data_IF_167846558949
#
_entry.id   IF_167846558949
#
_cell.length_a   1.000
_cell.length_b   1.000
_cell.length_c   1.000
_cell.angle_alpha   90.00
_cell.angle_beta   90.00
_cell.angle_gamma   90.00
#
_symmetry.space_group_name_H-M   'P 1'
#
loop_
_entity.id
_entity.type
_entity.pdbx_description
1 polymer ?
#
# COMPACT_ATOMS: atom_id res chain seq x y z
N UNK A 1 7.94 -16.77 -20.86
CA UNK A 1 8.52 -17.50 -20.07
C UNK A 1 7.98 -18.66 -19.02
N UNK A 2 8.64 -19.97 -19.44
CA UNK A 2 7.40 -21.09 -19.21
C UNK A 2 6.99 -21.02 -17.33
N UNK A 3 5.82 -21.56 -17.20
CA UNK A 3 5.22 -21.49 -15.93
C UNK A 3 6.20 -22.69 -15.37
N UNK A 4 6.97 -21.71 -14.50
CA UNK A 4 7.57 -22.79 -13.40
C UNK A 4 6.44 -23.69 -12.69
N UNK A 5 6.81 -25.05 -12.46
CA UNK A 5 5.79 -26.41 -11.83
C UNK A 5 6.07 -25.79 -10.67
N UNK A 6 5.74 -26.08 -9.45
CA UNK A 6 6.22 -25.88 -8.00
C UNK A 6 5.33 -28.00 -7.95
N UNK A 7 5.99 -28.48 -6.94
CA UNK A 7 7.65 -28.20 -6.25
C UNK A 7 8.72 -27.88 -7.52
N UNK A 8 9.55 -27.52 -7.14
CA UNK A 8 11.02 -27.59 -7.92
C UNK A 8 11.43 -28.18 -7.28
N UNK A 9 12.44 -29.03 -8.39
CA UNK A 9 13.52 -30.38 -8.01
C UNK A 9 14.80 -30.52 -8.26
N UNK A 10 15.34 -28.83 -8.20
CA UNK A 10 16.46 -28.39 -8.32
C UNK A 10 17.35 -27.47 -7.56
N UNK A 11 18.48 -27.36 -6.80
CA UNK A 11 18.96 -26.08 -5.41
C UNK A 11 18.55 -24.82 -6.17
N UNK A 12 18.97 -24.51 -7.54
CA UNK A 12 19.02 -23.28 -8.05
C UNK A 12 17.51 -22.70 -8.25
N UNK A 13 16.27 -23.66 -8.95
CA UNK A 13 14.76 -23.47 -8.67
C UNK A 13 14.40 -23.03 -7.46
N UNK A 14 15.17 -23.83 -6.17
CA UNK A 14 14.35 -23.84 -5.09
C UNK A 14 14.72 -22.75 -4.04
N UNK A 15 16.22 -21.87 -4.97
CA UNK A 15 16.35 -20.55 -4.22
C UNK A 15 16.00 -19.65 -4.90
N UNK A 16 15.14 -19.75 -5.79
CA UNK A 16 14.41 -18.81 -6.43
C UNK A 16 12.64 -18.93 -5.70
N UNK A 17 12.07 -19.85 -5.74
CA UNK A 17 10.64 -20.53 -5.36
C UNK A 17 10.60 -20.34 -4.07
N UNK A 18 12.18 -19.67 -3.24
CA UNK A 18 11.94 -19.82 -1.71
C UNK A 18 12.48 -18.36 -1.45
N UNK A 19 12.11 -17.16 -2.54
CA UNK A 19 13.23 -15.62 -2.41
C UNK A 19 11.65 -15.28 -1.08
N UNK A 20 12.40 -14.65 -0.17
CA UNK A 20 12.04 -14.25 1.24
C UNK A 20 10.77 -12.65 1.30
N UNK A 21 11.22 -11.58 -0.08
CA UNK A 21 10.86 -10.71 -0.57
C UNK A 21 10.03 -10.99 -1.64
N UNK A 22 9.34 -12.29 -2.32
CA UNK A 22 8.56 -12.02 -2.71
C UNK A 22 7.10 -12.57 -2.44
N UNK A 23 6.20 -11.51 -2.29
CA UNK A 23 4.77 -11.86 -1.58
C UNK A 23 3.68 -12.98 -2.79
N UNK A 24 3.07 -13.92 -2.32
CA UNK A 24 2.25 -14.75 -3.07
C UNK A 24 1.21 -13.66 -3.53
N UNK A 25 0.91 -13.75 -4.78
CA UNK A 25 -0.75 -13.50 -5.17
C UNK A 25 -1.44 -14.47 -4.62
N UNK A 26 -3.32 -13.90 -4.65
CA UNK A 26 -4.23 -14.84 -4.27
C UNK A 26 -4.06 -15.66 -5.46
N UNK A 27 -4.57 -16.95 -4.89
CA UNK A 27 -4.84 -18.20 -5.69
C UNK A 27 -3.38 -18.69 -5.96
N UNK A 28 -2.20 -18.58 -5.95
CA UNK A 28 -1.14 -18.66 -5.57
C UNK A 28 -1.01 -20.34 -5.18
N UNK A 29 -0.90 -21.60 -5.87
CA UNK A 29 -0.79 -22.72 -5.23
C UNK A 29 0.14 -22.72 -4.10
N UNK A 30 1.17 -21.75 -4.17
CA UNK A 30 2.36 -22.26 -2.79
C UNK A 30 1.64 -21.55 -1.26
N UNK A 31 0.41 -21.25 -1.91
CA UNK A 31 -0.16 -20.65 -0.09
C UNK A 31 -0.56 -21.60 0.42
N UNK A 32 -0.20 -21.62 2.20
CA UNK A 32 -0.73 -21.89 3.12
C UNK A 32 -1.19 -21.51 3.68
N UNK A 33 -2.95 -21.63 4.43
CA UNK A 33 -3.13 -21.13 5.07
C UNK A 33 -3.19 -21.24 6.69
N UNK A 34 -2.21 -20.00 7.09
CA UNK A 34 -1.34 -20.70 8.41
C UNK A 34 -2.31 -19.54 9.39
N UNK A 35 -3.49 -19.36 9.59
CA UNK A 35 -4.21 -18.47 10.74
C UNK A 35 -4.38 -19.59 11.87
N UNK A 36 -4.44 -20.95 11.69
CA UNK A 36 -5.11 -21.94 12.93
C UNK A 36 -3.76 -21.84 13.81
N UNK A 37 -2.98 -21.90 13.04
CA UNK A 37 -1.32 -21.99 13.64
C UNK A 37 -0.86 -20.32 14.06
N UNK A 38 -1.32 -19.30 13.99
CA UNK A 38 -1.23 -18.29 14.29
C UNK A 38 -2.24 -17.54 15.48
N UNK A 39 -2.90 -18.24 16.07
CA UNK A 39 -4.13 -17.69 17.33
C UNK A 39 -5.73 -17.76 16.37
N UNK A 40 -5.59 -18.26 15.57
CA UNK A 40 -7.03 -18.33 14.95
C UNK A 40 -7.62 -16.99 14.55
N UNK A 41 -7.14 -15.97 14.33
CA UNK A 41 -7.72 -14.50 14.03
C UNK A 41 -7.37 -14.57 12.41
N UNK A 42 -8.80 -14.78 11.96
CA UNK A 42 -9.10 -14.73 10.86
C UNK A 42 -9.26 -12.87 9.95
N UNK A 43 -7.70 -12.48 9.62
CA UNK A 43 -7.82 -10.96 8.98
C UNK A 43 -8.33 -10.70 8.25
N UNK A 44 -8.41 -11.43 7.27
CA UNK A 44 -9.38 -10.91 5.80
C UNK A 44 -10.44 -11.12 6.17
N UNK A 45 -11.19 -12.01 7.04
CA UNK A 45 -12.89 -11.90 7.39
C UNK A 45 -13.33 -10.84 7.69
N UNK A 46 -12.40 -10.70 8.71
CA UNK A 46 -12.79 -9.29 10.06
C UNK A 46 -12.74 -8.26 9.25
N UNK A 47 -11.77 -7.85 8.90
CA UNK A 47 -11.64 -6.63 7.68
C UNK A 47 -12.86 -6.34 6.99
N UNK A 48 -12.84 -7.34 5.83
CA UNK A 48 -13.78 -7.27 5.43
C UNK A 48 -15.56 -7.21 6.00
N UNK A 49 -15.85 -7.86 6.72
CA UNK A 49 -16.85 -7.60 7.26
C UNK A 49 -17.15 -6.11 8.14
N UNK A 50 -15.86 -5.72 8.95
CA UNK A 50 -16.09 -4.30 9.52
C UNK A 50 -16.85 -3.37 8.41
N UNK A 51 -15.91 -3.50 7.32
CA UNK A 51 -15.92 -2.52 6.05
C UNK A 51 -17.44 -2.49 5.50
N UNK A 52 -17.81 -3.88 5.44
CA UNK A 52 -19.48 -4.16 5.69
C UNK A 52 -20.64 -3.53 6.72
N UNK A 53 -19.90 -3.38 7.70
CA UNK A 53 -20.88 -2.34 8.43
C UNK A 53 -20.61 -1.12 8.39
N UNK A 54 -19.99 -0.72 8.03
CA UNK A 54 -18.81 0.78 8.12
C UNK A 54 -20.78 1.68 7.42
N UNK A 55 -21.03 2.53 8.53
CA UNK A 55 -22.79 3.22 7.89
C UNK A 55 -22.07 4.04 6.47
N UNK A 56 -22.84 4.40 5.51
CA UNK A 56 -22.62 5.25 4.64
C UNK A 56 -21.91 6.90 5.05
N UNK A 57 -21.34 7.71 4.43
CA UNK A 57 -20.70 8.81 4.91
C UNK A 57 -19.31 8.78 5.55
N UNK A 58 -19.42 7.27 6.30
CA UNK A 58 -17.78 7.11 7.08
C UNK A 58 -17.12 6.35 6.15
N UNK A 59 -15.85 6.15 6.62
CA UNK A 59 -15.09 4.89 6.20
C UNK A 59 -14.37 4.50 7.48
N UNK A 60 -13.85 2.68 6.68
CA UNK A 60 -12.93 2.40 7.90
C UNK A 60 -11.53 2.51 7.51
N UNK A 61 -10.90 2.52 9.02
CA UNK A 61 -9.58 2.76 9.12
C UNK A 61 -8.69 1.81 9.65
N UNK A 62 -8.03 1.15 9.24
CA UNK A 62 -7.43 -0.56 9.71
C UNK A 62 -5.95 -0.01 9.73
N UNK A 63 -5.44 -0.08 10.88
CA UNK A 63 -4.28 -0.63 11.03
C UNK A 63 -3.60 -1.91 10.86
N UNK A 64 -2.49 -2.14 10.53
CA UNK A 64 -1.43 -3.73 10.26
C UNK A 64 -0.60 -3.69 10.97
N UNK A 65 -0.21 -4.78 12.16
CA UNK A 65 1.30 -5.05 12.05
C UNK A 65 1.70 -6.17 12.23
N UNK A 66 3.13 -6.73 12.15
CA UNK A 66 3.48 -7.65 12.54
C UNK A 66 4.72 -7.79 11.95
N UNK A 67 6.20 -8.89 12.22
CA UNK A 67 7.26 -8.61 12.49
C UNK A 67 7.54 -8.82 10.48
N UNK A 68 9.15 -8.06 10.09
CA UNK A 68 9.40 -8.29 8.63
C UNK A 68 9.17 -9.92 8.86
N UNK A 69 8.66 -10.09 7.36
CA UNK A 69 9.10 -11.34 6.87
C UNK A 69 7.33 -12.55 7.67
N UNK A 70 7.10 -12.44 8.48
CA UNK A 70 5.17 -12.59 8.92
C UNK A 70 4.84 -13.33 7.58
N UNK A 71 5.02 -12.53 6.61
CA UNK A 71 3.98 -12.70 5.25
C UNK A 71 2.54 -11.62 5.25
N UNK A 72 2.80 -10.38 5.50
CA UNK A 72 2.19 -9.93 5.79
C UNK A 72 1.39 -9.47 4.41
N UNK A 73 2.15 -9.09 3.64
CA UNK A 73 1.81 -8.64 2.17
C UNK A 73 1.05 -9.87 1.77
N UNK A 74 1.44 -10.91 1.59
CA UNK A 74 0.80 -12.30 1.28
C UNK A 74 -1.00 -12.49 1.55
N UNK A 75 -0.94 -12.09 2.78
CA UNK A 75 -2.09 -12.11 3.55
C UNK A 75 -3.07 -10.82 3.42
N UNK A 76 -2.57 -9.72 3.21
CA UNK A 76 -3.13 -8.27 2.29
C UNK A 76 -3.54 -8.68 0.85
N UNK A 77 -2.76 -9.67 0.13
CA UNK A 77 -2.99 -10.15 -0.87
C UNK A 77 -4.49 -10.80 -1.16
N UNK A 78 -4.00 -11.62 -0.31
CA UNK A 78 -5.64 -12.64 0.57
C UNK A 78 -6.60 -11.82 1.04
N UNK A 79 -6.42 -10.62 1.34
CA UNK A 79 -7.60 -9.73 1.97
C UNK A 79 -8.23 -8.65 0.70
N UNK A 80 -7.20 -8.71 -0.66
CA UNK A 80 -7.49 -7.55 -1.50
C UNK A 80 -8.78 -8.36 -2.43
N UNK A 81 -8.47 -9.90 -2.37
CA UNK A 81 -9.09 -11.15 -3.38
C UNK A 81 -10.51 -11.11 -2.87
N UNK A 82 -10.70 -11.18 -1.44
CA UNK A 82 -11.19 -11.25 -0.73
C UNK A 82 -12.98 -10.12 -0.71
N UNK A 83 -12.28 -8.93 -0.67
CA UNK A 83 -12.55 -7.85 -0.86
C UNK A 83 -13.31 -7.67 -1.90
N UNK A 84 -12.62 -7.96 -3.40
CA UNK A 84 -13.41 -8.07 -4.39
C UNK A 84 -14.25 -8.95 -4.69
N UNK A 85 -14.15 -10.06 -4.16
CA UNK A 85 -15.47 -11.53 -3.90
C UNK A 85 -16.60 -10.53 -3.28
N UNK A 86 -16.17 -9.97 -1.85
CA UNK A 86 -17.53 -9.57 -1.34
C UNK A 86 -17.97 -7.93 -2.36
N UNK A 87 -17.29 -7.87 -3.56
CA UNK A 87 -18.09 -6.62 -4.11
C UNK A 87 -17.24 -5.26 -3.85
N UNK A 88 -16.13 -4.93 -3.36
CA UNK A 88 -15.53 -3.67 -3.36
C UNK A 88 -14.06 -3.72 -4.22
N UNK A 89 -14.17 -2.38 -4.52
CA UNK A 89 -12.76 -2.36 -5.11
C UNK A 89 -11.57 -2.14 -4.59
N UNK A 90 -10.90 -2.88 -5.04
CA UNK A 90 -9.71 -2.81 -3.71
C UNK A 90 -8.94 -2.71 -4.56
N UNK A 91 -7.87 -1.83 -4.16
CA UNK A 91 -6.63 -0.89 -5.28
C UNK A 91 -5.60 -1.29 -3.69
N UNK A 92 -4.43 -1.77 -4.83
CA UNK A 92 -3.36 -2.45 -3.84
C UNK A 92 -2.51 -1.47 -3.83
N UNK A 93 -1.67 -0.68 -3.02
CA UNK A 93 -0.24 0.36 -3.41
C UNK A 93 0.68 -0.27 -2.21
N UNK A 94 1.70 -0.51 -3.54
CA UNK A 94 3.04 -1.21 -2.70
C UNK A 94 4.08 0.52 -2.43
N UNK A 95 3.86 0.75 -1.54
CA UNK A 95 5.00 1.99 -0.68
C UNK A 95 6.04 1.36 -0.97
N UNK A 96 6.86 0.04 -0.77
CA UNK A 96 8.30 0.25 -1.38
C UNK A 96 8.18 0.54 -2.83
N UNK A 97 7.59 -0.09 -3.62
CA UNK A 97 7.95 0.12 -5.01
C UNK A 97 7.29 2.09 -5.15
N UNK A 98 6.76 2.39 -4.88
CA UNK A 98 6.21 3.80 -4.97
C UNK A 98 7.09 4.93 -4.55
N UNK A 99 7.26 4.46 -3.19
CA UNK A 99 7.76 6.22 -2.06
C UNK A 99 9.19 5.36 -1.48
N UNK A 100 9.95 6.47 -1.49
CA UNK A 100 11.25 6.47 -0.13
C UNK A 100 10.73 6.54 0.95
N UNK A 101 10.91 5.64 1.48
CA UNK A 101 10.75 4.78 2.42
C UNK A 101 11.51 5.51 3.41
N UNK A 102 12.77 6.42 3.23
CA UNK A 102 14.04 6.47 4.26
C UNK A 102 13.56 8.51 4.26
N UNK A 103 12.80 8.77 3.53
CA UNK A 103 12.20 10.05 3.70
C UNK A 103 10.50 10.31 3.22
N UNK A 104 9.96 9.51 4.24
CA UNK A 104 8.60 9.67 4.10
C UNK A 104 7.43 10.54 4.82
N UNK A 105 6.64 11.57 4.21
CA UNK A 105 5.26 11.90 4.91
C UNK A 105 4.08 11.54 4.40
N UNK A 106 3.36 12.39 4.83
CA UNK A 106 1.85 11.81 5.08
C UNK A 106 1.16 12.30 3.37
N UNK A 107 1.68 13.36 3.43
CA UNK A 107 1.82 13.75 1.32
C UNK A 107 1.97 12.88 0.53
N UNK A 108 2.99 12.26 1.08
CA UNK A 108 3.22 11.26 -0.53
C UNK A 108 2.73 9.59 -0.37
N UNK A 109 2.02 9.47 0.84
CA UNK A 109 1.23 8.53 0.95
C UNK A 109 -0.10 9.08 0.15
N UNK A 110 -0.83 10.05 0.16
CA UNK A 110 -2.12 10.39 -0.41
C UNK A 110 -2.05 10.57 -1.60
N UNK A 111 -0.75 11.36 -2.38
CA UNK A 111 -0.92 11.22 -3.86
C UNK A 111 -0.22 9.68 -4.38
N UNK A 112 0.41 9.28 -3.86
CA UNK A 112 0.49 7.65 -4.29
C UNK A 112 -1.36 6.87 -4.07
N UNK A 113 -1.92 6.98 -3.15
CA UNK A 113 -2.60 6.29 -2.96
C UNK A 113 -3.59 7.02 -4.16
N UNK A 114 -3.64 8.03 -4.53
CA UNK A 114 -4.32 8.95 -5.73
C UNK A 114 -3.81 8.67 -7.17
N UNK A 115 -2.41 8.01 -7.23
CA UNK A 115 -2.18 7.66 -8.46
C UNK A 115 -2.62 6.19 -9.00
N UNK A 116 -2.24 5.08 -7.63
CA UNK A 116 -2.84 4.21 -7.54
C UNK A 116 -4.32 3.50 -8.40
N UNK A 117 -5.27 4.74 -7.65
CA UNK A 117 -6.44 4.46 -8.31
C UNK A 117 -6.77 5.36 -9.21
N UNK A 118 -5.91 5.84 -10.11
CA UNK A 118 -5.86 6.27 -11.66
C UNK A 118 -5.82 4.82 -12.39
N UNK A 119 -4.47 4.39 -11.92
CA UNK A 119 -3.96 3.11 -12.70
C UNK A 119 -4.72 2.01 -12.70
N UNK A 120 -5.57 1.94 -11.00
CA UNK A 120 -6.49 0.99 -11.54
C UNK A 120 -7.84 1.37 -12.36
N UNK A 121 -7.99 2.24 -12.30
CA UNK A 121 -9.73 2.74 -13.00
C UNK A 121 -9.44 2.19 -14.55
N UNK A 122 -7.79 2.91 -14.55
CA UNK A 122 -7.82 2.58 -16.40
C UNK A 122 -7.45 1.36 -16.76
N UNK A 123 -6.95 0.41 -16.17
CA UNK A 123 -6.98 -1.18 -16.45
C UNK A 123 -8.36 -1.35 -16.44
N UNK A 124 -9.60 -1.13 -15.41
CA UNK A 124 -11.10 -1.70 -15.92
C UNK A 124 -11.66 -0.79 -16.65
N UNK A 125 -10.71 0.08 -17.89
CA UNK A 125 -11.13 0.99 -18.68
C UNK A 125 -12.50 1.47 -18.11
N UNK A 126 -11.92 2.24 -16.72
CA UNK A 126 -13.21 3.63 -16.22
C UNK A 126 -12.56 4.92 -16.20
N UNK A 127 -13.28 5.60 -17.33
CA UNK A 127 -12.36 7.01 -17.57
C UNK A 127 -13.07 8.22 -16.30
N UNK A 128 -12.27 8.63 -15.91
CA UNK A 128 -12.34 9.99 -14.99
C UNK A 128 -12.66 10.89 -16.01
N UNK A 129 -13.65 12.08 -15.44
CA UNK A 129 -13.75 13.14 -16.84
C UNK A 129 -12.88 14.04 -17.15
N UNK A 130 -12.25 14.28 -18.45
CA UNK A 130 -10.97 14.84 -18.48
C UNK A 130 -11.05 16.17 -18.10
N UNK A 131 -11.93 17.24 -17.70
CA UNK A 131 -11.87 18.33 -17.01
C UNK A 131 -11.17 18.01 -15.63
N UNK A 132 -12.08 17.25 -14.71
CA UNK A 132 -11.18 17.03 -13.53
C UNK A 132 -10.03 16.85 -13.69
N UNK A 133 -9.29 15.96 -14.48
CA UNK A 133 -8.27 15.11 -14.47
C UNK A 133 -7.31 16.61 -15.07
N UNK A 134 -7.91 17.72 -16.04
CA UNK A 134 -7.31 18.62 -16.45
C UNK A 134 -7.04 19.93 -15.33
N UNK A 135 -8.17 19.85 -14.37
CA UNK A 135 -8.47 20.71 -13.35
C UNK A 135 -6.79 20.05 -12.25
N UNK A 136 -6.30 18.94 -11.91
CA UNK A 136 -5.54 18.39 -11.41
C UNK A 136 -4.25 18.28 -11.67
N UNK A 137 -4.19 18.55 -13.41
CA UNK A 137 -3.15 18.44 -13.76
C UNK A 137 -2.88 19.78 -13.76
N UNK A 138 -3.06 20.74 -14.03
CA UNK A 138 -2.65 22.25 -13.78
C UNK A 138 -2.43 22.82 -12.48
N UNK A 139 -3.37 22.45 -11.86
CA UNK A 139 -2.76 22.94 -10.19
C UNK A 139 -1.65 21.98 -9.59
N UNK A 140 -1.23 20.54 -10.31
CA UNK A 140 0.19 20.34 -10.00
C UNK A 140 1.10 20.80 -10.47
N UNK A 141 1.25 21.31 -11.63
CA UNK A 141 2.07 21.77 -13.27
C UNK A 141 2.38 22.79 -12.75
N UNK A 142 1.12 23.74 -11.50
CA UNK A 142 1.55 24.70 -10.84
C UNK A 142 2.58 24.61 -9.76
N UNK A 143 2.62 23.76 -8.55
CA UNK A 143 3.64 23.72 -7.38
C UNK A 143 4.78 22.93 -8.23
N UNK A 144 4.62 22.16 -9.25
CA UNK A 144 6.10 21.81 -9.75
C UNK A 144 6.76 22.00 -10.41
N UNK A 145 6.54 23.19 -11.29
CA UNK A 145 6.95 23.98 -12.30
C UNK A 145 7.31 25.20 -11.63
N UNK A 146 8.91 25.16 -12.21
CA UNK A 146 9.22 26.49 -11.80
C UNK A 146 8.59 27.68 -12.49
N UNK A 147 8.51 29.04 -13.07
CA UNK A 147 8.53 29.73 -13.71
C UNK A 147 9.09 29.59 -15.21
N UNK A 148 10.36 29.31 -15.44
CA UNK A 148 10.95 29.47 -16.51
C UNK A 148 10.64 27.85 -17.46
N UNK A 149 10.06 26.76 -16.32
CA UNK A 149 9.86 25.34 -16.32
C UNK A 149 8.25 25.49 -17.47
N UNK A 150 7.40 26.46 -16.68
CA UNK A 150 5.96 26.73 -16.95
C UNK A 150 6.08 27.85 -18.48
N UNK A 151 7.04 28.81 -19.04
CA UNK A 151 7.10 29.16 -20.04
C UNK A 151 7.98 28.63 -21.51
N UNK A 152 8.21 27.11 -20.84
CA UNK A 152 8.85 26.05 -21.86
C UNK A 152 7.65 25.28 -22.14
N UNK A 153 7.20 24.64 -20.81
CA UNK A 153 5.80 24.08 -21.31
C UNK A 153 4.82 24.77 -22.27
N UNK A 154 4.45 26.00 -21.72
CA UNK A 154 3.80 27.06 -22.60
C UNK A 154 4.13 27.34 -24.21
N UNK A 155 5.77 27.60 -24.66
CA UNK A 155 6.10 27.30 -25.47
C UNK A 155 6.19 26.21 -26.43
N UNK A 156 5.83 24.94 -25.64
CA UNK A 156 5.79 23.62 -26.19
C UNK A 156 4.42 23.28 -26.80
N UNK A 157 3.32 23.53 -25.93
CA UNK A 157 1.89 23.80 -26.07
C UNK A 157 1.64 24.11 -27.87
N UNK A 158 2.11 25.53 -27.88
CA UNK A 158 2.35 26.04 -29.32
C UNK A 158 2.78 25.36 -30.19
N UNK A 159 3.49 24.76 -29.97
CA UNK A 159 4.68 24.20 -31.16
C UNK A 159 4.22 22.52 -31.86
N UNK A 160 3.20 21.87 -30.85
CA UNK A 160 3.03 20.06 -31.34
C UNK A 160 2.00 19.74 -30.88
N UNK A 161 1.09 19.55 -31.81
CA UNK A 161 -0.21 18.76 -32.22
C UNK A 161 0.59 17.22 -31.60
N UNK A 162 1.20 16.54 -31.07
CA UNK A 162 1.56 15.37 -31.10
C UNK A 162 1.94 14.98 -29.81
N UNK A 163 0.59 14.36 -29.09
CA UNK A 163 0.56 13.84 -28.04
C UNK A 163 0.59 12.15 -28.03
N UNK A 164 2.15 11.88 -27.98
CA UNK A 164 2.25 10.57 -27.03
C UNK A 164 1.85 10.25 -25.81
N UNK A 165 1.26 9.23 -25.03
CA UNK A 165 1.06 9.48 -24.04
C UNK A 165 1.39 10.02 -23.12
N UNK A 166 0.73 10.98 -22.64
CA UNK A 166 1.25 12.18 -21.56
C UNK A 166 1.35 11.52 -19.88
N UNK A 167 2.43 11.49 -19.39
CA UNK A 167 2.56 11.00 -18.21
C UNK A 167 1.76 11.57 -17.09
N UNK A 168 0.71 11.08 -16.65
CA UNK A 168 -0.39 11.55 -15.70
C UNK A 168 0.36 12.49 -14.76
N UNK A 169 -0.26 13.95 -13.96
CA UNK A 169 -0.03 14.45 -13.34
C UNK A 169 0.27 14.12 -12.09
N UNK A 170 -0.33 13.08 -11.74
CA UNK A 170 -0.06 12.51 -10.19
C UNK A 170 0.93 11.82 -10.42
N UNK A 171 1.55 11.02 -11.06
CA UNK A 171 2.29 10.02 -11.50
C UNK A 171 4.26 11.40 -11.51
N UNK A 172 3.60 12.61 -12.09
CA UNK A 172 4.95 13.09 -12.07
C UNK A 172 4.89 13.89 -10.98
N UNK A 173 4.21 14.42 -10.33
CA UNK A 173 3.98 14.54 -8.72
C UNK A 173 4.85 14.02 -8.06
N UNK A 174 4.24 12.23 -8.20
CA UNK A 174 4.83 11.35 -7.10
C UNK A 174 6.21 11.13 -7.51
N UNK A 175 6.81 11.04 -8.57
CA UNK A 175 7.88 10.70 -9.23
C UNK A 175 8.86 12.17 -8.53
N UNK A 176 8.37 14.08 -8.30
CA UNK A 176 9.12 15.10 -8.03
C UNK A 176 8.82 15.10 -6.12
N UNK A 177 8.15 14.60 -5.87
CA UNK A 177 7.91 14.17 -4.03
C UNK A 177 8.80 13.21 -3.56
N UNK A 178 9.48 11.98 -4.55
CA UNK A 178 9.86 10.53 -3.98
C UNK A 178 11.22 10.79 -4.29
N UNK A 179 11.47 11.95 -5.41
CA UNK A 179 13.00 12.44 -5.37
C UNK A 179 13.26 11.15 -7.16
N UNK A 180 12.62 10.85 -7.66
CA UNK A 180 12.83 10.01 -8.65
C UNK A 180 13.03 10.61 -10.15
N UNK A 181 12.80 12.33 -9.67
CA UNK A 181 12.82 13.35 -10.97
C UNK A 181 14.51 13.51 -10.46
N UNK A 182 15.51 13.69 -10.72
CA UNK A 182 16.94 14.16 -10.68
C UNK A 182 16.96 15.74 -10.59
N UNK A 183 15.99 16.33 -9.48
CA UNK A 183 15.63 17.45 -8.71
C UNK A 183 16.35 17.46 -7.59
N UNK A 184 17.42 18.19 -7.06
CA UNK A 184 18.04 17.80 -5.79
C UNK A 184 16.76 17.73 -4.48
N UNK A 185 17.52 17.29 -3.42
CA UNK A 185 16.80 17.53 -2.10
C UNK A 185 15.79 18.71 -1.73
N UNK A 186 16.57 20.02 -2.30
CA UNK A 186 15.99 21.23 -2.24
C UNK A 186 14.61 21.43 -2.75
N UNK A 187 14.20 20.60 -3.95
CA UNK A 187 13.05 20.86 -4.32
C UNK A 187 12.32 20.10 -3.89
N UNK A 188 12.22 18.99 -3.78
CA UNK A 188 11.48 17.71 -3.03
C UNK A 188 10.56 18.68 -1.74
N UNK A 189 11.31 18.93 -0.89
CA UNK A 189 11.26 20.49 0.18
C UNK A 189 10.28 21.41 -0.40
N UNK A 190 10.70 22.35 -0.86
CA UNK A 190 9.39 23.43 -1.73
C UNK A 190 8.56 22.52 -2.27
N UNK A 191 8.28 21.34 -2.84
CA UNK A 191 7.16 21.12 -3.30
C UNK A 191 6.33 20.65 -1.76
N UNK A 192 6.43 19.78 -1.42
CA UNK A 192 6.03 19.51 -0.19
C UNK A 192 5.50 20.66 0.91
N UNK A 193 6.70 21.63 0.79
CA UNK A 193 6.24 22.85 1.60
C UNK A 193 5.27 23.21 1.17
N UNK A 194 4.94 24.06 -0.21
CA UNK A 194 3.72 24.35 -1.46
C UNK A 194 2.36 23.54 -0.80
N UNK A 195 2.64 22.10 -1.15
CA UNK A 195 1.66 21.62 -0.75
C UNK A 195 1.05 21.50 0.85
N UNK A 196 1.82 21.37 2.01
CA UNK A 196 1.52 21.80 3.01
C UNK A 196 0.76 23.41 3.55
N UNK A 197 1.62 24.13 2.76
CA UNK A 197 0.73 26.00 2.67
C UNK A 197 -0.85 25.76 2.32
N UNK A 198 -1.11 24.73 1.06
CA UNK A 198 -2.19 24.58 0.72
C UNK A 198 -3.10 23.02 0.51
N UNK A 199 -2.66 22.64 1.82
CA UNK A 199 -3.11 21.37 2.83
C UNK A 199 -4.75 21.26 2.26
N UNK A 200 -5.59 21.92 2.89
CA UNK A 200 -6.79 21.69 2.40
C UNK A 200 -7.54 21.27 1.36
N UNK A 201 -6.36 22.44 0.11
CA UNK A 201 -7.01 22.65 -1.23
C UNK A 201 -6.46 21.08 -1.76
N UNK A 202 -5.39 20.50 -1.50
CA UNK A 202 -4.95 19.68 -1.87
C UNK A 202 -5.88 18.33 -1.41
N UNK A 203 -6.10 18.21 -0.07
CA UNK A 203 -6.69 16.94 0.14
C UNK A 203 -8.20 16.98 -0.52
N UNK A 204 -8.54 18.35 -0.64
CA UNK A 204 -9.98 18.69 -1.41
C UNK A 204 -9.89 17.84 -3.02
N UNK A 205 -8.90 18.65 -3.61
CA UNK A 205 -8.68 17.89 -5.37
C UNK A 205 -8.19 16.25 -5.10
N UNK A 206 -7.52 15.96 -4.00
CA UNK A 206 -7.47 14.03 -4.51
C UNK A 206 -9.01 13.69 -3.60
N UNK A 207 -9.77 13.88 -3.19
CA UNK A 207 -10.92 13.94 -2.69
C UNK A 207 -12.20 14.06 -4.13
N UNK A 208 -11.86 15.05 -4.69
CA UNK A 208 -13.11 14.84 -5.69
C UNK A 208 -12.52 14.07 -6.59
N UNK A 209 -11.55 13.65 -7.28
CA UNK A 209 -11.11 12.38 -8.13
C UNK A 209 -11.60 11.35 -7.04
N UNK A 210 -11.33 10.99 -6.06
CA UNK A 210 -11.86 9.77 -5.29
C UNK A 210 -13.11 9.25 -5.46
N UNK A 211 -14.24 10.62 -5.53
CA UNK A 211 -15.42 10.36 -5.33
C UNK A 211 -16.00 10.45 -6.50
N UNK A 212 -15.44 10.68 -7.80
CA UNK A 212 -15.80 10.55 -9.11
C UNK A 212 -15.76 9.04 -9.06
N UNK A 213 -14.92 8.68 -9.00
CA UNK A 213 -14.39 7.12 -9.00
C UNK A 213 -14.97 6.25 -8.42
N UNK A 214 -15.30 6.87 -7.09
CA UNK A 214 -16.48 5.90 -5.83
C UNK A 214 -17.97 5.72 -6.88
N UNK A 215 -18.50 7.36 -7.34
CA UNK A 215 -19.89 6.86 -8.13
C UNK A 215 -19.39 6.10 -9.71
N UNK A 216 -18.46 6.18 -10.20
CA UNK A 216 -18.27 5.55 -11.39
C UNK A 216 -18.70 3.77 -11.04
N UNK A 217 -17.52 3.46 -9.83
CA UNK A 217 -17.18 2.15 -9.41
C UNK A 217 -18.76 1.79 -9.06
N UNK A 218 -19.65 2.85 -8.11
CA UNK A 218 -21.36 2.37 -8.06
C UNK A 218 -21.78 2.14 -9.11
N UNK A 219 -21.38 2.86 -10.19
CA UNK A 219 -22.38 2.30 -11.67
C UNK A 219 -21.79 0.83 -11.87
N UNK A 220 -20.82 0.51 -11.99
CA UNK A 220 -20.53 -0.55 -12.27
C UNK A 220 -20.80 -1.85 -11.53
N UNK A 221 -21.27 -1.63 -10.09
CA UNK A 221 -21.58 -2.71 -9.34
C UNK A 221 -20.86 -2.94 -8.19
N UNK A 222 -20.00 -2.06 -8.03
CA UNK A 222 -19.23 -2.47 -6.79
C UNK A 222 -19.67 -1.18 -5.72
N UNK A 223 -19.35 -2.06 -4.20
CA UNK A 223 -20.03 -1.28 -3.09
C UNK A 223 -19.27 -0.28 -2.75
N UNK A 224 -18.16 -0.04 -3.04
CA UNK A 224 -17.34 1.28 -2.47
C UNK A 224 -15.35 0.92 -2.64
N UNK A 225 -14.54 2.03 -2.59
CA UNK A 225 -13.24 1.80 -3.04
C UNK A 225 -12.92 1.21 -1.55
N UNK A 226 -11.89 0.60 -1.32
CA UNK A 226 -10.69 0.02 -0.15
C UNK A 226 -9.52 0.21 -0.91
N UNK A 227 -8.50 1.04 -0.16
CA UNK A 227 -6.96 0.84 -0.52
C UNK A 227 -6.99 0.09 0.97
N UNK A 228 -5.37 -0.71 0.08
CA UNK A 228 -4.78 -1.48 1.07
C UNK A 228 -2.91 -1.19 0.73
N UNK A 229 -2.69 -0.31 1.34
CA UNK A 229 -1.25 -0.04 1.58
C UNK A 229 -0.10 -0.86 2.49
N UNK A 230 0.87 -1.45 1.87
CA UNK A 230 1.53 -2.59 2.22
C UNK A 230 2.89 -2.02 2.28
N UNK A 231 3.73 -2.17 3.23
CA UNK A 231 5.35 -1.65 2.85
C UNK A 231 5.02 -0.48 4.02
N UNK A 232 4.40 0.08 4.13
CA UNK A 232 5.19 1.05 5.29
C UNK A 232 5.10 0.85 6.40
N UNK A 233 5.41 -0.23 6.59
CA UNK A 233 5.86 -0.49 8.26
C UNK A 233 7.60 -0.81 8.14
N UNK A 234 8.09 -0.86 6.84
CA UNK A 234 9.79 -0.56 6.59
C UNK A 234 10.35 0.66 6.47
N UNK A 235 9.20 1.47 7.04
CA UNK A 235 9.83 3.42 6.99
C UNK A 235 10.85 2.95 7.77
N UNK A 236 11.80 4.21 7.51
CA UNK A 236 12.92 4.35 8.31
C UNK A 236 12.86 4.85 9.78
N UNK A 237 12.86 4.41 10.85
CA UNK A 237 12.62 5.02 12.02
C UNK A 237 14.02 6.12 12.74
N UNK A 238 13.52 6.93 12.62
CA UNK A 238 14.62 8.05 13.11
C UNK A 238 13.98 9.20 14.59
N UNK A 239 14.61 9.26 15.15
CA UNK A 239 13.92 10.32 16.30
C UNK A 239 14.12 11.38 15.68
N UNK A 240 12.91 12.62 15.74
CA UNK A 240 12.89 14.17 15.38
C UNK A 240 13.07 15.08 16.15
N UNK A 241 13.49 16.47 15.80
CA UNK A 241 13.92 17.38 16.59
C UNK A 241 12.96 17.63 18.25
N UNK A 242 11.51 17.70 17.64
CA UNK A 242 10.62 17.58 17.93
C UNK A 242 10.54 16.77 19.36
N UNK A 243 11.20 15.78 19.92
CA UNK A 243 10.98 14.43 20.23
C UNK A 243 10.09 13.31 19.99
N UNK A 244 9.21 13.61 18.49
CA UNK A 244 8.72 12.38 17.95
C UNK A 244 9.47 11.71 17.29
N UNK A 245 8.85 10.51 16.84
CA UNK A 245 9.87 10.00 15.73
C UNK A 245 9.06 10.06 14.33
N UNK A 246 10.19 9.48 13.98
CA UNK A 246 9.05 9.43 11.88
C UNK A 246 7.81 8.79 11.72
N UNK A 247 8.12 7.42 12.85
CA UNK A 247 6.66 6.60 12.77
C UNK A 247 5.76 7.32 13.64
N UNK A 248 6.17 8.19 14.52
CA UNK A 248 5.06 8.69 15.28
C UNK A 248 4.66 10.31 14.68
N UNK A 249 5.14 10.99 13.88
CA UNK A 249 4.94 11.64 12.66
C UNK A 249 3.63 11.27 11.81
N UNK A 250 3.89 10.71 11.42
CA UNK A 250 3.38 10.03 10.18
C UNK A 250 2.03 9.33 10.86
N UNK A 251 1.88 8.78 11.52
CA UNK A 251 1.23 7.56 12.14
C UNK A 251 -0.05 8.12 13.28
N UNK A 252 0.44 9.16 13.78
CA UNK A 252 0.06 9.52 15.29
C UNK A 252 -0.27 11.09 14.84
N UNK A 253 0.74 12.09 14.63
CA UNK A 253 0.78 13.77 14.50
C UNK A 253 -0.27 13.90 13.02
N UNK A 254 -0.17 12.83 11.98
CA UNK A 254 -0.91 13.14 10.81
C UNK A 254 -1.97 12.16 10.66
N UNK A 255 -2.07 11.36 11.46
CA UNK A 255 -3.15 10.34 11.71
C UNK A 255 -4.93 10.87 10.89
N UNK A 256 -5.28 12.38 10.86
CA UNK A 256 -6.15 12.79 10.58
C UNK A 256 -5.95 13.16 8.89
N UNK A 257 -4.95 13.78 8.60
CA UNK A 257 -4.64 13.77 7.19
C UNK A 257 -4.58 12.49 6.08
N UNK A 258 -3.97 11.08 6.82
CA UNK A 258 -4.13 9.97 6.50
C UNK A 258 -5.28 9.31 6.80
N UNK A 259 -5.86 9.53 7.25
CA UNK A 259 -7.78 9.41 7.58
C UNK A 259 -8.48 10.27 6.57
N UNK A 260 -8.18 11.51 6.31
CA UNK A 260 -8.77 12.16 5.13
C UNK A 260 -9.24 11.67 3.90
N UNK A 261 -8.75 11.04 3.15
CA UNK A 261 -9.05 10.11 1.82
C UNK A 261 -10.64 9.55 2.13
N UNK A 262 -11.81 10.04 1.16
CA UNK A 262 -13.05 9.36 0.90
C UNK A 262 -13.37 8.02 0.58
N UNK A 263 -12.09 6.93 1.19
CA UNK A 263 -12.39 5.78 1.08
C UNK A 263 -11.58 4.69 2.87
N UNK A 264 -12.22 3.45 2.02
CA UNK A 264 -12.04 2.85 3.45
C UNK A 264 -10.35 2.74 3.03
N UNK A 265 -9.43 2.80 3.92
CA UNK A 265 -8.14 2.65 4.15
C UNK A 265 -7.62 1.68 4.82
N UNK A 266 -6.26 0.55 4.81
CA UNK A 266 -6.01 -0.10 5.34
C UNK A 266 -4.34 0.23 5.70
N UNK A 267 -3.96 0.39 6.78
CA UNK A 267 -2.68 0.80 6.56
C UNK A 267 -1.89 -0.25 6.93
N UNK A 268 -0.32 -0.67 6.78
CA UNK A 268 0.42 -1.40 7.14
C UNK A 268 1.30 -0.20 8.31
N UNK A 269 2.12 -0.79 9.88
CA UNK A 269 2.55 0.14 10.75
C UNK A 269 3.40 -0.57 10.48
N UNK A 270 4.89 0.26 11.68
CA UNK A 270 5.61 -0.23 12.40
C UNK A 270 5.26 -0.68 13.13
N UNK A 271 5.87 -2.12 13.85
CA UNK A 271 5.35 -2.78 15.21
C UNK A 271 5.56 -2.12 16.00
N UNK A 272 7.14 -1.24 16.28
CA UNK A 272 7.09 -0.23 17.16
C UNK A 272 6.27 0.65 17.93
N UNK A 273 4.90 1.41 17.24
CA UNK A 273 4.07 1.75 17.32
C UNK A 273 2.96 1.45 18.23
N UNK A 274 2.93 -0.56 18.01
CA UNK A 274 1.75 -0.70 19.15
C UNK A 274 2.59 -0.81 20.30
N UNK A 275 3.30 -0.77 20.35
CA UNK A 275 4.02 -1.00 21.79
C UNK A 275 3.99 0.80 22.43
N UNK A 276 4.60 1.45 21.52
CA UNK A 276 5.35 3.18 22.22
C UNK A 276 4.36 4.09 21.93
N UNK A 277 3.38 3.91 21.83
CA UNK A 277 2.16 5.01 21.67
C UNK A 277 0.90 4.31 21.04
N UNK A 278 0.06 5.37 22.13
CA UNK A 278 -1.62 5.11 22.28
C UNK A 278 -2.27 5.76 21.09
N UNK A 279 -2.18 3.97 20.02
CA UNK A 279 -3.17 4.56 18.78
C UNK A 279 -4.20 4.48 18.38
N UNK A 280 -4.99 4.39 19.58
CA UNK A 280 -6.14 3.94 19.59
C UNK A 280 -6.90 5.88 19.55
N UNK A 281 -6.27 6.71 20.11
CA UNK A 281 -6.61 8.39 19.75
C UNK A 281 -6.67 8.45 18.53
N UNK A 282 -5.38 8.25 17.49
CA UNK A 282 -5.21 8.45 16.41
C UNK A 282 -5.99 7.78 15.78
N UNK A 283 -6.04 6.44 15.77
CA UNK A 283 -6.87 5.37 15.09
C UNK A 283 -8.26 5.01 15.72
N UNK A 284 -9.29 4.92 16.25
CA UNK A 284 -9.93 4.47 17.10
C UNK A 284 -10.23 2.77 16.66
N UNK A 285 -10.28 2.21 15.66
CA UNK A 285 -10.04 0.93 15.31
C UNK A 285 -8.76 0.33 16.10
N UNK A 286 -8.78 -1.19 16.82
CA UNK A 286 -7.87 -1.87 17.00
C UNK A 286 -6.76 -2.10 16.27
N UNK A 287 -5.26 -1.82 16.41
CA UNK A 287 -4.33 -2.10 15.40
C UNK A 287 -4.62 -3.69 15.56
N UNK A 288 -4.49 -4.61 14.33
CA UNK A 288 -4.72 -6.08 14.51
C UNK A 288 -3.37 -6.60 13.73
N UNK A 289 -2.68 -7.38 14.72
CA UNK A 289 -1.54 -8.03 14.76
C UNK A 289 -1.10 -9.02 13.64
N UNK A 290 -0.83 -9.66 13.05
CA UNK A 290 -0.04 -11.03 12.32
C UNK A 290 0.81 -11.63 13.05
N UNK A 291 0.66 -12.50 13.78
CA UNK A 291 1.19 -13.01 14.38
C UNK A 291 2.83 -13.97 14.04
N UNK A 292 3.41 -14.58 14.42
CA UNK A 292 4.50 -15.43 14.16
C UNK A 292 3.83 -16.84 14.59
N UNK A 293 4.69 -17.75 13.24
CA UNK A 293 3.90 -19.38 13.35
C UNK A 293 4.80 -19.66 14.86
N UNK A 294 3.99 -20.06 15.47
CA UNK A 294 4.52 -20.61 16.98
C UNK A 294 5.14 -22.24 16.61
N UNK A 295 6.46 -22.38 16.91
CA UNK A 295 7.49 -23.70 16.52
C UNK A 295 7.41 -24.34 18.40
N UNK A 296 7.43 -23.57 19.46
CA UNK A 296 7.93 -24.53 20.85
C UNK A 296 6.35 -23.89 21.08
N UNK A 297 6.34 -24.77 22.80
CA UNK A 297 5.13 -24.30 23.88
C UNK A 297 6.02 -23.20 24.18
N UNK A 298 5.09 -22.72 25.45
CA UNK A 298 5.61 -21.61 26.54
C UNK A 298 6.90 -21.71 27.17
N UNK A 299 7.31 -23.32 27.44
CA UNK A 299 8.77 -23.56 28.33
C UNK A 299 9.86 -23.31 26.89
N UNK A 300 9.92 -22.40 26.26
CA UNK A 300 10.62 -22.35 24.56
C UNK A 300 11.24 -23.63 24.20
N UNK A 301 11.10 -25.11 24.58
CA UNK A 301 11.65 -25.95 24.48
C UNK A 301 11.16 -27.63 23.72
N UNK A 302 9.94 -27.75 24.28
CA UNK A 302 9.20 -28.38 23.31
C UNK A 302 8.13 -28.11 22.21
N UNK A 303 8.82 -29.26 20.98
CA UNK A 303 7.94 -28.79 20.07
C UNK A 303 6.77 -28.94 19.83
N UNK A 304 6.11 -27.31 18.98
CA UNK A 304 4.65 -26.89 18.59
C UNK A 304 4.50 -28.02 17.26
N UNK A 305 4.21 -29.12 17.20
CA UNK A 305 3.82 -29.83 15.84
C UNK A 305 3.35 -29.22 14.67
N UNK A 306 2.05 -28.12 14.73
CA UNK A 306 1.07 -28.11 14.02
C UNK A 306 1.37 -27.10 13.53
N UNK A 307 2.39 -26.18 14.24
CA UNK A 307 3.14 -24.66 13.56
C UNK A 307 4.06 -25.40 12.54
N UNK A 308 5.27 -26.47 13.59
CA UNK A 308 5.93 -26.69 12.69
C UNK A 308 5.90 -27.62 11.21
N UNK A 309 4.69 -28.84 11.22
CA UNK A 309 4.17 -29.04 10.31
C UNK A 309 3.88 -27.79 8.96
N UNK A 310 2.95 -27.06 9.38
CA UNK A 310 2.28 -25.88 8.17
C UNK A 310 3.02 -25.17 7.81
N UNK A 311 4.93 -24.99 8.69
CA UNK A 311 6.06 -24.24 8.11
C UNK A 311 6.59 -25.92 7.42
N UNK A 312 6.65 -27.12 7.41
CA UNK A 312 7.04 -27.80 6.15
C UNK A 312 6.20 -27.87 5.35
N UNK A 313 5.23 -27.71 5.39
CA UNK A 313 4.16 -27.51 4.16
C UNK A 313 4.69 -26.47 3.38
N UNK A 314 4.67 -25.17 4.21
CA UNK A 314 4.93 -24.00 3.07
C UNK A 314 6.33 -24.24 2.32
N UNK A 315 7.35 -25.34 2.86
CA UNK A 315 8.27 -25.49 2.02
C UNK A 315 7.86 -26.68 0.77
N UNK A 316 7.44 -27.64 1.35
CA UNK A 316 6.97 -28.76 0.57
C UNK A 316 6.06 -28.31 -0.88
N UNK A 317 5.46 -26.94 -1.02
CA UNK A 317 4.63 -26.41 -1.66
C UNK A 317 5.39 -25.93 -2.77
N UNK A 318 6.64 -25.28 -2.44
CA UNK A 318 7.71 -25.33 -3.25
C UNK A 318 8.98 -26.12 -3.73
N UNK A 319 8.73 -26.93 -3.03
CA UNK A 319 10.34 -27.79 -3.29
C UNK A 319 10.03 -29.07 -3.05
N UNK A 320 10.32 -30.23 -4.11
CA UNK A 320 10.47 -31.46 -3.69
C UNK A 320 11.87 -31.55 -3.00
N UNK A 321 11.63 -31.40 -1.35
CA UNK A 321 12.45 -31.61 -0.68
C UNK A 321 13.58 -32.85 -0.45
N UNK A 322 13.26 -34.06 -1.30
CA UNK A 322 13.52 -35.49 -1.34
C UNK A 322 14.35 -35.17 -2.33
N UNK A 323 14.19 -35.18 -3.87
CA UNK A 323 14.67 -34.78 -4.89
C UNK A 323 16.21 -33.44 -5.15
N UNK A 324 15.96 -32.40 -4.15
CA UNK A 324 16.72 -31.09 -3.36
C UNK A 324 17.73 -31.56 -2.87
N UNK A 325 17.63 -32.52 -1.64
CA UNK A 325 18.70 -33.02 -0.63
C UNK A 325 19.38 -34.10 -1.17
N UNK A 326 18.72 -34.97 -2.25
CA UNK A 326 19.76 -36.11 -2.65
C UNK A 326 20.49 -35.66 -4.06
N UNK A 327 20.30 -34.54 -4.84
CA UNK A 327 21.14 -34.02 -5.83
C UNK A 327 22.64 -33.58 -5.50
#
# INVERSE_FOLDING_TARGET
MAMVRYPVQTVDEAYHACHPDLALEAGDPRYVHLTPVRGGFELSTTITRNISRTPPGYFHQQLITGHRGCGKSTELKQLQARLREAGYFAVYVDAEALLDLGDLTYLDVLVALTQELEEALRGEKIRIPPQLRQDLDEWFANIILTEEQRREVERSLEADFGVGPQVPALARMLAAITGQIRSGSSRRIEIRRQLEQNLRVFIQRLNLLVDDARVRLSRKGWKDLVFIVDGLEKMHYAPLPDGQSTHSALFVAHAEQLKSIHSHVIYTVPISLVFNANMGDAFPDPTLVIPMVKLTQSDGKTPYRPGRDALFEVIARRVDVRRVFES
#
